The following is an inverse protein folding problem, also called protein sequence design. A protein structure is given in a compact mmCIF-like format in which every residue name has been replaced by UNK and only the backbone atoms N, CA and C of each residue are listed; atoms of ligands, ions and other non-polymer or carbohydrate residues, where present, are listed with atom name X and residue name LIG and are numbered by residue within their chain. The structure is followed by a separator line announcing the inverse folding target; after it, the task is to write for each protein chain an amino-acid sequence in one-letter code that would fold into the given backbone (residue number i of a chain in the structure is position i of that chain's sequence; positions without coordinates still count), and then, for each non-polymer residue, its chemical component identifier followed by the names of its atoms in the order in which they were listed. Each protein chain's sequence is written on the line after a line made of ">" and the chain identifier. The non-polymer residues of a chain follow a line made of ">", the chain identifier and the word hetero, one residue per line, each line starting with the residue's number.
data_IF_794010404704
#
_entry.id   IF_794010404704
#
_cell.length_a   1.000
_cell.length_b   1.000
_cell.length_c   1.000
_cell.angle_alpha   90.00
_cell.angle_beta   90.00
_cell.angle_gamma   90.00
#
_symmetry.space_group_name_H-M   'P 1'
#
loop_
_entity.id
_entity.type
_entity.pdbx_description
1 polymer ?
#
# COMPACT_ATOMS: atom_id res chain seq x y z
N UNK A 1 2.91 -17.23 -1.89
CA UNK A 1 2.95 -15.88 -1.72
C UNK A 1 3.88 -15.30 -2.42
N UNK A 2 3.40 -14.36 -3.15
CA UNK A 2 4.47 -13.35 -4.10
C UNK A 2 4.04 -12.18 -3.90
N UNK A 3 5.84 -11.65 -4.22
CA UNK A 3 6.26 -9.97 -3.92
C UNK A 3 5.88 -9.26 -5.14
N UNK A 4 5.37 -8.56 -5.69
CA UNK A 4 4.85 -7.58 -6.96
C UNK A 4 4.99 -6.00 -6.46
N UNK A 5 5.48 -5.50 -7.27
CA UNK A 5 5.26 -3.62 -7.48
C UNK A 5 3.43 -3.86 -7.03
N UNK A 6 3.15 -2.70 -6.36
CA UNK A 6 1.99 -2.11 -6.18
C UNK A 6 1.46 -1.52 -7.98
N UNK A 7 -0.25 -2.08 -7.62
CA UNK A 7 -0.78 -1.42 -8.58
C UNK A 7 -2.24 -0.83 -7.83
N UNK A 8 -2.55 0.10 -9.03
CA UNK A 8 -3.87 1.03 -8.78
C UNK A 8 -5.00 -0.01 -7.63
N UNK A 9 -5.28 -1.08 -8.01
CA UNK A 9 -6.39 -2.26 -7.40
C UNK A 9 -6.09 -2.58 -6.25
N UNK A 10 -4.51 -2.03 -5.92
CA UNK A 10 -4.11 -2.46 -4.19
C UNK A 10 -4.33 -1.37 -3.33
N UNK A 11 -4.64 -0.27 -3.42
CA UNK A 11 -4.99 1.39 -2.71
C UNK A 11 -5.76 0.52 -1.81
N UNK A 12 -6.87 0.24 -1.68
CA UNK A 12 -7.88 -0.13 -0.77
C UNK A 12 -7.41 -1.08 -0.12
N UNK A 13 -6.94 -2.04 -0.55
CA UNK A 13 -6.19 -3.05 0.89
C UNK A 13 -4.83 -2.84 1.12
N UNK A 14 -4.26 -2.07 0.66
CA UNK A 14 -2.72 -1.67 1.45
C UNK A 14 -3.15 -0.20 2.74
N UNK A 15 -4.14 0.34 2.32
CA UNK A 15 -5.00 1.16 3.42
C UNK A 15 -5.71 0.52 4.46
N UNK A 16 -6.24 -0.68 4.35
CA UNK A 16 -7.09 -1.46 5.26
C UNK A 16 -6.32 -1.99 5.88
N UNK A 17 -4.71 -2.73 5.37
CA UNK A 17 -3.82 -3.33 6.31
C UNK A 17 -3.26 -2.41 7.01
N UNK A 18 -2.70 -0.88 6.90
CA UNK A 18 -1.99 -0.09 7.59
C UNK A 18 -2.92 0.13 8.58
N UNK A 19 -4.50 0.09 8.65
CA UNK A 19 -4.91 0.34 9.13
C UNK A 19 -5.59 -0.69 10.41
N UNK A 20 -5.45 -1.61 10.31
CA UNK A 20 -5.56 -2.92 10.97
C UNK A 20 -3.82 -3.71 11.50
N UNK A 21 -3.30 -2.54 10.99
CA UNK A 21 -1.64 -2.31 11.95
C UNK A 21 -1.28 -1.66 12.98
N UNK A 22 -2.59 -0.52 12.74
CA UNK A 22 -2.56 1.07 13.03
C UNK A 22 -1.17 1.85 13.21
N UNK A 23 -0.83 1.75 11.70
CA UNK A 23 0.40 2.44 10.82
C UNK A 23 -0.24 3.87 10.19
N UNK A 24 -1.40 3.68 10.80
CA UNK A 24 -1.78 5.59 10.32
C UNK A 24 -1.73 6.32 11.38
N UNK A 25 -1.51 7.54 10.84
CA UNK A 25 -1.57 8.77 11.95
C UNK A 25 -2.52 9.74 11.35
N UNK A 26 -2.96 10.54 12.74
CA UNK A 26 -4.02 11.56 12.32
C UNK A 26 -3.68 12.47 11.40
N UNK A 27 -2.34 13.00 11.05
CA UNK A 27 -1.69 14.57 10.40
C UNK A 27 -1.47 13.51 9.08
N UNK A 28 -1.55 12.12 8.82
CA UNK A 28 -1.07 11.64 7.38
C UNK A 28 -1.92 11.11 6.67
N UNK A 29 -2.91 11.48 5.64
CA UNK A 29 -3.47 10.97 4.50
C UNK A 29 -2.78 10.11 3.88
N UNK A 30 -2.99 8.34 4.01
CA UNK A 30 -2.67 7.81 3.53
C UNK A 30 -2.87 7.25 2.12
N UNK A 31 -3.55 8.06 1.23
CA UNK A 31 -4.04 8.46 -0.32
C UNK A 31 -2.94 9.39 -0.86
N UNK A 32 -2.59 10.05 0.18
CA UNK A 32 -1.51 10.94 -0.35
C UNK A 32 -0.08 10.40 0.03
N UNK A 33 0.35 9.53 1.08
CA UNK A 33 1.35 8.51 1.07
C UNK A 33 1.57 8.00 -0.26
N UNK A 34 0.58 7.06 -0.89
CA UNK A 34 0.64 6.32 -2.37
C UNK A 34 0.61 6.97 -3.29
N UNK A 35 0.22 8.30 -3.10
CA UNK A 35 0.26 9.30 -4.12
C UNK A 35 2.25 9.68 -4.57
N UNK A 36 2.29 9.95 -3.62
CA UNK A 36 4.22 11.11 -3.11
C UNK A 36 4.66 9.57 -3.64
N UNK A 37 4.47 8.03 -3.24
CA UNK A 37 5.17 6.95 -3.63
C UNK A 37 5.22 6.64 -4.96
N UNK A 38 3.67 6.55 -5.82
CA UNK A 38 4.36 6.88 -7.05
C UNK A 38 4.59 7.63 -8.04
N UNK A 39 4.59 8.53 -7.09
CA UNK A 39 5.02 10.39 -7.82
C UNK A 39 7.30 9.97 -7.85
N UNK A 40 7.13 8.88 -6.48
CA UNK A 40 8.83 8.91 -6.40
C UNK A 40 9.43 7.34 -6.05
N UNK A 41 9.88 6.80 -7.13
CA UNK A 41 10.36 5.57 -7.41
C UNK A 41 9.47 4.58 -7.25
N UNK A 42 8.52 4.87 -7.87
CA UNK A 42 7.22 3.60 -8.02
C UNK A 42 7.40 2.20 -7.56
N UNK A 43 8.69 1.76 -8.28
CA UNK A 43 9.03 0.29 -8.97
C UNK A 43 9.50 -0.38 -7.05
N UNK A 44 10.00 0.73 -5.88
CA UNK A 44 9.63 0.41 -4.90
C UNK A 44 8.83 0.17 -4.11
N UNK A 45 7.55 0.53 -4.21
CA UNK A 45 6.65 0.05 -3.87
C UNK A 45 6.14 -0.97 -4.28
N UNK A 46 6.85 -2.11 -3.15
CA UNK A 46 5.90 -3.58 -3.19
C UNK A 46 5.04 -3.91 -2.01
N UNK A 47 4.11 -5.09 -2.39
CA UNK A 47 3.11 -5.33 -1.90
C UNK A 47 3.29 -6.88 -1.78
N UNK A 48 3.02 -7.65 -0.49
CA UNK A 48 3.27 -9.13 -0.72
C UNK A 48 1.46 -9.88 -0.68
N UNK A 49 1.16 -10.53 -1.57
CA UNK A 49 -0.21 -11.38 -2.02
C UNK A 49 -0.21 -12.78 -1.38
N UNK A 50 -0.73 -13.41 -0.42
CA UNK A 50 -1.24 -14.79 -0.47
C UNK A 50 -2.42 -14.79 -0.97
N UNK A 51 -2.04 -16.19 -2.32
CA UNK A 51 -3.30 -17.15 -2.71
C UNK A 51 -4.19 -17.23 -1.24
N UNK A 52 -5.35 -16.75 -1.14
CA UNK A 52 -6.30 -17.21 0.05
C UNK A 52 -7.20 -18.63 -1.06
N UNK A 53 -6.64 -20.06 -0.37
CA UNK A 53 -8.02 -20.83 -1.40
C UNK A 53 -9.02 -20.95 -0.77
#
# INVERSE_FOLDING_TARGET
>A
MTIRGYRPEDEAAVIRLWEACGLIRPWNDPRRDIARKLAEQPELFLVGESRVT
#
